data_IF_653362100971
#
_entry.id   IF_653362100971
#
_cell.length_a   1.000
_cell.length_b   1.000
_cell.length_c   1.000
_cell.angle_alpha   90.00
_cell.angle_beta   90.00
_cell.angle_gamma   90.00
#
_symmetry.space_group_name_H-M   'P 1'
#
loop_
_entity.id
_entity.type
_entity.pdbx_description
1 polymer ?
#
# COMPACT_ATOMS: atom_id res chain seq x y z
N UNK A 1 -16.70 -11.77 61.12
CA UNK A 1 -16.27 -10.17 61.24
C UNK A 1 -15.62 -10.29 59.33
N UNK A 2 -14.09 -11.17 59.39
CA UNK A 2 -14.00 -11.07 57.66
C UNK A 2 -14.39 -10.99 57.03
N UNK A 3 -15.28 -11.44 56.97
CA UNK A 3 -16.54 -12.21 56.07
C UNK A 3 -17.72 -11.14 55.62
N UNK A 4 -17.81 -9.94 56.39
CA UNK A 4 -18.81 -8.52 57.06
C UNK A 4 -17.86 -7.81 56.38
N UNK A 5 -16.26 -7.37 56.15
CA UNK A 5 -15.94 -6.56 56.05
C UNK A 5 -15.82 -6.73 54.26
N UNK A 6 -15.34 -7.84 54.01
CA UNK A 6 -14.65 -8.29 52.68
C UNK A 6 -16.50 -7.51 51.92
N UNK A 7 -17.79 -8.29 52.32
CA UNK A 7 -18.87 -7.56 51.56
C UNK A 7 -19.46 -6.18 51.83
N UNK A 8 -18.62 -5.83 52.96
CA UNK A 8 -19.04 -4.31 52.78
C UNK A 8 -18.20 -3.34 51.59
N UNK A 9 -16.71 -4.14 51.54
CA UNK A 9 -15.53 -3.36 50.99
C UNK A 9 -16.57 -3.63 48.81
N UNK A 10 -16.70 -5.02 48.90
CA UNK A 10 -17.36 -5.54 47.58
C UNK A 10 -18.71 -4.19 47.36
N UNK A 11 -19.55 -3.94 48.31
CA UNK A 11 -20.51 -3.09 47.95
C UNK A 11 -20.12 -1.98 47.61
N UNK A 12 -18.83 -1.13 48.59
CA UNK A 12 -18.54 -0.23 48.29
C UNK A 12 -17.97 0.34 47.05
N UNK A 13 -16.97 -0.88 46.28
CA UNK A 13 -16.22 -0.73 44.90
C UNK A 13 -17.37 -1.02 44.16
N UNK A 14 -19.01 -1.61 44.78
CA UNK A 14 -19.88 -1.46 43.06
C UNK A 14 -20.48 -0.09 43.11
N UNK A 15 -20.73 0.29 44.26
CA UNK A 15 -21.49 2.05 44.46
C UNK A 15 -20.80 2.95 43.58
N UNK A 16 -19.44 2.89 44.17
CA UNK A 16 -18.53 3.83 43.04
C UNK A 16 -18.27 3.43 42.10
N UNK A 17 -18.52 2.38 41.02
CA UNK A 17 -18.28 1.85 40.15
C UNK A 17 -19.82 2.50 39.30
N UNK A 18 -20.79 2.33 40.04
CA UNK A 18 -22.42 3.05 39.35
C UNK A 18 -22.49 4.12 39.63
N UNK A 19 -21.88 5.18 40.25
CA UNK A 19 -21.91 6.30 39.85
C UNK A 19 -20.74 7.08 39.24
N UNK A 20 -19.79 6.11 38.80
CA UNK A 20 -18.82 6.36 38.02
C UNK A 20 -19.70 6.28 36.78
N UNK A 21 -20.09 4.96 36.40
CA UNK A 21 -20.62 4.94 35.00
C UNK A 21 -21.90 5.50 34.48
N UNK A 22 -22.54 6.37 35.67
CA UNK A 22 -23.89 7.39 35.71
C UNK A 22 -23.21 9.14 35.13
N UNK A 23 -22.29 8.93 35.84
CA UNK A 23 -21.51 10.42 35.37
C UNK A 23 -20.59 10.25 34.06
N UNK A 24 -20.33 9.02 33.46
CA UNK A 24 -19.64 8.82 32.31
C UNK A 24 -21.10 8.30 30.93
N UNK A 25 -22.06 8.17 31.19
CA UNK A 25 -23.19 8.39 30.57
C UNK A 25 -23.79 9.51 30.18
N UNK A 26 -23.76 10.61 31.49
CA UNK A 26 -24.07 12.19 31.09
C UNK A 26 -23.17 12.80 30.42
N UNK A 27 -21.66 12.30 30.06
CA UNK A 27 -20.65 13.28 29.87
C UNK A 27 -21.08 12.35 27.92
N UNK A 28 -21.40 11.32 28.12
CA UNK A 28 -20.91 10.91 26.20
C UNK A 28 -22.71 11.25 25.95
N UNK A 29 -23.77 11.69 26.55
CA UNK A 29 -25.06 12.42 25.98
C UNK A 29 -24.57 13.51 25.91
N UNK A 30 -23.54 14.39 26.81
CA UNK A 30 -23.53 15.89 25.91
C UNK A 30 -22.33 15.95 24.94
N UNK A 31 -21.99 14.83 25.08
CA UNK A 31 -20.62 15.20 23.81
C UNK A 31 -21.54 14.55 22.48
N UNK A 32 -22.82 13.73 22.90
CA UNK A 32 -23.43 13.35 21.23
C UNK A 32 -24.14 14.36 21.01
N UNK A 33 -24.62 15.32 21.87
CA UNK A 33 -25.75 16.71 21.49
C UNK A 33 -24.42 17.78 21.14
N UNK A 34 -23.62 17.88 21.78
CA UNK A 34 -22.61 18.76 20.91
C UNK A 34 -22.02 18.89 19.46
N UNK A 35 -21.51 17.27 19.50
CA UNK A 35 -20.66 17.45 18.65
C UNK A 35 -21.88 16.33 17.19
N UNK A 36 -22.73 15.51 17.50
CA UNK A 36 -23.85 14.74 16.88
C UNK A 36 -23.31 13.31 17.40
N UNK A 37 -24.35 12.47 16.78
CA UNK A 37 -24.20 11.06 17.27
C UNK A 37 -23.13 10.37 16.37
N UNK A 38 -22.42 9.44 17.18
CA UNK A 38 -21.74 8.51 17.17
C UNK A 38 -20.10 9.54 16.76
N UNK A 39 -20.09 10.29 17.48
CA UNK A 39 -19.01 11.22 17.51
C UNK A 39 -17.57 10.02 18.64
N UNK A 40 -18.41 9.61 19.66
CA UNK A 40 -17.90 8.21 20.40
C UNK A 40 -18.76 7.55 20.49
N UNK A 41 -18.00 6.03 20.71
CA UNK A 41 -18.07 4.32 20.53
C UNK A 41 -17.61 4.14 21.13
N UNK A 42 -18.24 2.85 21.74
CA UNK A 42 -17.41 1.63 22.29
C UNK A 42 -16.71 1.01 21.43
N UNK A 43 -15.54 0.10 21.11
CA UNK A 43 -15.13 -0.16 20.11
C UNK A 43 -16.10 -2.03 20.07
N UNK A 44 -16.30 -1.99 21.18
CA UNK A 44 -16.98 -3.75 21.20
C UNK A 44 -18.61 -3.56 20.60
N UNK A 45 -19.20 -2.66 20.35
CA UNK A 45 -20.25 -2.12 19.95
C UNK A 45 -20.48 -1.99 18.54
N UNK A 46 -19.22 -2.31 17.65
CA UNK A 46 -18.96 -2.01 16.46
C UNK A 46 -18.52 -3.94 15.92
N UNK A 47 -19.43 -4.21 14.78
CA UNK A 47 -18.91 -5.85 14.32
C UNK A 47 -17.23 -4.79 13.98
N UNK A 48 -16.25 -6.20 13.76
CA UNK A 48 -14.89 -6.63 13.31
C UNK A 48 -15.32 -6.01 11.54
N UNK A 49 -15.48 -4.89 11.17
CA UNK A 49 -15.47 -4.44 9.72
C UNK A 49 -14.07 -5.09 8.94
N UNK A 50 -13.98 -5.63 8.02
CA UNK A 50 -12.39 -5.56 6.88
C UNK A 50 -12.80 -4.51 6.21
N UNK A 51 -11.41 -4.28 6.25
CA UNK A 51 -10.59 -2.64 6.08
C UNK A 51 -11.06 -3.08 4.23
N UNK A 52 -11.43 -2.14 3.54
CA UNK A 52 -11.70 -2.10 2.00
C UNK A 52 -10.66 -2.61 2.07
N UNK A 53 -9.72 -2.87 0.50
CA UNK A 53 -8.24 -2.83 -0.46
C UNK A 53 -8.91 -2.58 -1.62
N UNK A 54 -7.48 -2.39 -2.34
CA UNK A 54 -7.10 -2.43 -3.57
C UNK A 54 -5.85 -3.51 -3.64
N UNK A 55 -6.26 -4.49 -4.61
CA UNK A 55 -5.14 -5.52 -5.08
C UNK A 55 -3.81 -4.18 -4.95
N UNK A 56 -2.73 -5.09 -5.02
CA UNK A 56 -1.88 -4.58 -5.57
C UNK A 56 -1.21 -4.99 -7.17
N UNK A 57 -2.21 -6.30 -7.43
CA UNK A 57 -1.70 -6.64 -8.56
C UNK A 57 -0.68 -8.04 -8.53
N UNK A 58 0.00 -8.18 -7.19
CA UNK A 58 0.73 -9.12 -6.55
C UNK A 58 0.22 -10.03 -5.71
N UNK A 59 -0.05 -11.19 -6.18
CA UNK A 59 -0.75 -12.46 -5.03
C UNK A 59 -0.01 -12.41 -3.79
N UNK A 60 1.75 -12.22 -3.84
CA UNK A 60 2.43 -12.50 -2.68
C UNK A 60 2.65 -11.21 -1.90
N UNK A 61 2.41 -9.38 -2.55
CA UNK A 61 2.46 -8.28 -1.98
C UNK A 61 0.99 -8.59 -1.19
N UNK A 62 0.02 -8.80 -2.10
CA UNK A 62 -1.47 -8.88 -1.40
C UNK A 62 -1.70 -9.59 0.11
N UNK A 63 -1.07 -10.57 -0.23
CA UNK A 63 -0.23 -11.62 1.52
C UNK A 63 0.44 -10.84 2.26
N UNK A 64 1.40 -10.34 2.08
CA UNK A 64 2.11 -9.62 2.67
C UNK A 64 2.02 -8.55 3.80
N UNK A 65 1.11 -7.67 2.59
CA UNK A 65 -0.14 -6.75 3.45
C UNK A 65 -1.15 -7.60 4.20
N UNK A 66 -1.22 -8.37 4.88
CA UNK A 66 -2.22 -9.37 5.65
C UNK A 66 -3.62 -9.06 5.98
N UNK A 67 -4.06 -8.38 4.93
CA UNK A 67 -5.60 -7.50 4.74
C UNK A 67 -5.96 -7.97 3.23
N UNK A 68 -5.02 -8.31 2.15
CA UNK A 68 -5.16 -8.73 0.39
C UNK A 68 -5.48 -7.51 -0.17
N UNK A 69 -4.54 -6.50 0.06
CA UNK A 69 -3.79 -5.58 -0.88
C UNK A 69 -3.77 -4.18 -0.35
N UNK A 70 -3.86 -3.21 -0.82
CA UNK A 70 -3.37 -1.77 -0.34
C UNK A 70 -4.66 -1.23 0.98
N UNK A 71 -4.80 -0.54 1.66
CA UNK A 71 -6.14 0.12 2.84
C UNK A 71 -6.41 1.02 1.90
N UNK A 72 -7.81 1.02 1.56
CA UNK A 72 -8.68 2.26 1.10
C UNK A 72 -9.10 3.18 2.35
N UNK A 73 -8.83 4.81 2.32
CA UNK A 73 -9.01 5.44 3.65
C UNK A 73 -7.91 5.75 4.05
N UNK A 74 -6.23 5.39 3.83
CA UNK A 74 -5.20 5.39 4.35
C UNK A 74 -4.08 6.07 3.17
N UNK A 75 -3.27 6.30 3.54
CA UNK A 75 -2.08 6.58 3.11
C UNK A 75 -1.14 5.61 3.17
N UNK A 76 -0.26 5.50 1.58
CA UNK A 76 0.58 4.80 1.61
C UNK A 76 1.92 5.05 1.21
N UNK A 77 2.74 5.05 1.67
CA UNK A 77 4.52 5.05 0.87
C UNK A 77 5.09 4.12 -0.01
N UNK A 78 5.63 4.19 -1.01
CA UNK A 78 6.20 3.27 -1.55
C UNK A 78 7.67 3.63 -2.29
N UNK A 79 8.65 3.43 -1.36
CA UNK A 79 9.72 3.81 -1.56
C UNK A 79 10.78 2.89 -1.59
N UNK A 80 12.27 3.14 -2.56
CA UNK A 80 13.27 2.72 -2.62
C UNK A 80 14.19 3.16 -3.43
N UNK A 81 15.38 2.33 -4.38
CA UNK A 81 16.30 3.03 -5.60
C UNK A 81 15.38 3.07 -6.75
N UNK A 82 16.13 4.00 -7.15
CA UNK A 82 15.93 4.39 -9.18
C UNK A 82 15.47 2.54 -9.75
N UNK A 83 14.54 2.69 -10.67
CA UNK A 83 14.38 1.46 -11.13
C UNK A 83 14.13 0.39 -10.60
N UNK A 84 13.49 0.48 -9.63
CA UNK A 84 13.27 -0.72 -8.35
C UNK A 84 11.68 -0.71 -8.65
N UNK A 85 11.21 -0.88 -9.43
CA UNK A 85 9.95 -0.63 -9.94
C UNK A 85 8.53 -0.10 -9.05
N UNK A 86 9.44 1.08 -8.32
CA UNK A 86 8.09 1.96 -7.18
C UNK A 86 7.23 2.25 -8.39
N UNK A 87 7.02 2.87 -9.50
CA UNK A 87 5.97 3.19 -10.44
C UNK A 87 5.23 2.47 -11.14
N UNK A 88 5.89 1.15 -11.49
CA UNK A 88 5.36 -0.26 -11.67
C UNK A 88 3.87 -0.57 -10.82
N UNK A 89 4.37 -0.94 -9.46
CA UNK A 89 3.56 -1.00 -8.18
C UNK A 89 1.77 -0.07 -8.49
N UNK A 90 2.22 1.15 -8.53
CA UNK A 90 1.79 1.95 -8.58
C UNK A 90 0.53 2.11 -9.46
N UNK A 91 1.28 1.85 -10.87
CA UNK A 91 0.20 1.56 -12.22
C UNK A 91 -0.53 0.29 -11.93
N UNK A 92 0.34 -0.72 -11.57
CA UNK A 92 -0.39 -1.82 -11.17
C UNK A 92 -2.10 -1.99 -10.01
N UNK A 93 -1.77 -0.96 -8.99
CA UNK A 93 -2.67 -0.82 -8.34
C UNK A 93 -4.20 0.56 -8.97
N UNK A 94 -3.86 1.60 -9.76
CA UNK A 94 -4.17 1.97 -10.70
C UNK A 94 -5.24 0.99 -11.34
N UNK A 95 -4.28 -0.29 -12.08
CA UNK A 95 -5.43 -1.33 -12.85
C UNK A 95 -6.26 -1.78 -12.11
N UNK A 96 -5.84 -2.19 -10.83
CA UNK A 96 -6.78 -2.84 -10.44
C UNK A 96 -8.16 -2.18 -9.60
N UNK A 97 -7.80 -0.95 -9.31
CA UNK A 97 -8.98 -0.26 -8.99
C UNK A 97 -10.06 -0.10 -9.90
N UNK A 98 -9.66 0.06 -11.10
CA UNK A 98 -10.39 0.61 -12.32
C UNK A 98 -11.16 -0.68 -12.78
N UNK A 99 -10.51 -2.26 -12.63
CA UNK A 99 -10.76 -3.56 -12.78
C UNK A 99 -12.13 -3.74 -12.20
N UNK A 100 -12.20 -3.22 -10.60
CA UNK A 100 -12.94 -3.08 -9.27
C UNK A 100 -14.43 -2.05 -9.72
N UNK A 101 -14.35 -1.49 -11.08
CA UNK A 101 -15.02 0.23 -11.52
C UNK A 101 -14.78 0.91 -10.57
N UNK A 102 -13.51 1.07 -9.87
CA UNK A 102 -13.36 2.63 -8.98
C UNK A 102 -12.32 3.43 -10.20
N UNK A 103 -12.89 4.81 -9.42
CA UNK A 103 -12.34 6.30 -10.43
C UNK A 103 -10.28 6.23 -9.73
N UNK A 104 -9.47 6.09 -10.55
CA UNK A 104 -8.33 6.47 -10.62
C UNK A 104 -7.24 7.95 -10.66
N UNK A 105 -6.30 8.47 -9.83
CA UNK A 105 -5.93 9.88 -10.07
C UNK A 105 -4.57 9.71 -10.39
N UNK A 106 -3.48 9.57 -11.20
CA UNK A 106 -2.19 10.19 -10.79
C UNK A 106 -1.67 11.95 -11.36
N UNK A 107 -1.10 12.04 -10.22
CA UNK A 107 -0.38 13.36 -10.19
C UNK A 107 1.06 13.11 -10.64
N UNK A 108 1.43 13.39 -11.36
CA UNK A 108 3.02 13.27 -12.07
C UNK A 108 3.85 14.55 -12.09
N UNK A 109 4.48 14.47 -10.87
CA UNK A 109 5.44 15.54 -10.33
C UNK A 109 6.69 15.32 -11.03
N UNK A 110 7.25 14.20 -11.48
CA UNK A 110 8.36 14.09 -12.51
C UNK A 110 7.81 14.45 -14.10
N UNK A 111 7.30 14.32 -14.56
CA UNK A 111 6.93 14.46 -15.76
C UNK A 111 7.19 13.45 -16.66
N UNK A 112 7.84 12.40 -16.12
CA UNK A 112 7.59 11.06 -17.03
C UNK A 112 6.92 9.99 -16.91
N UNK A 113 5.60 9.89 -16.91
CA UNK A 113 4.51 9.45 -17.05
C UNK A 113 4.57 8.61 -18.62
N UNK A 114 4.67 7.26 -18.38
CA UNK A 114 5.08 6.68 -19.67
C UNK A 114 3.22 6.29 -19.99
N UNK A 115 2.78 6.63 -20.93
CA UNK A 115 1.26 6.22 -21.09
C UNK A 115 1.12 4.49 -21.63
N UNK A 116 2.16 4.56 -23.02
CA UNK A 116 2.03 3.49 -23.26
C UNK A 116 2.14 2.06 -22.44
N UNK A 117 3.32 2.60 -21.63
CA UNK A 117 2.99 1.41 -20.61
C UNK A 117 2.38 1.02 -19.43
N UNK A 118 1.71 1.88 -19.17
CA UNK A 118 0.21 2.09 -18.21
C UNK A 118 -0.44 1.64 -18.77
N UNK A 119 -1.38 1.38 -20.39
CA UNK A 119 -1.71 0.97 -20.91
C UNK A 119 -1.81 -1.03 -20.95
N UNK A 120 -0.87 -1.03 -21.31
CA UNK A 120 0.31 -2.51 -21.75
C UNK A 120 0.08 -3.03 -19.63
N UNK A 121 -0.20 -2.49 -19.04
CA UNK A 121 -0.65 -2.97 -17.45
C UNK A 121 -1.54 -3.07 -17.24
N UNK A 122 -2.73 -2.43 -17.92
CA UNK A 122 -4.25 -2.82 -17.70
C UNK A 122 -4.52 -1.18 -17.47
N UNK A 123 -3.91 -0.54 -17.49
CA UNK A 123 -4.66 1.30 -17.18
C UNK A 123 -5.57 1.34 -17.86
N UNK A 124 -7.27 1.69 -18.22
CA UNK A 124 -8.08 2.64 -18.95
C UNK A 124 -7.28 3.62 -18.94
N UNK A 125 -7.11 4.30 -20.01
CA UNK A 125 -6.82 5.92 -19.85
C UNK A 125 -7.82 6.82 -20.37
N UNK A 126 -8.86 6.15 -20.90
CA UNK A 126 -10.32 7.08 -21.01
C UNK A 126 -10.86 7.02 -20.13
N UNK A 127 -10.50 6.67 -19.05
CA UNK A 127 -10.68 6.98 -17.50
C UNK A 127 -9.91 7.43 -16.45
N UNK A 128 -8.76 7.37 -16.50
CA UNK A 128 -7.52 8.01 -15.98
C UNK A 128 -7.20 9.48 -15.86
N UNK A 129 -7.84 9.55 -14.12
CA UNK A 129 -7.72 11.39 -14.18
C UNK A 129 -5.96 11.30 -14.14
N UNK A 130 -5.91 12.56 -15.02
CA UNK A 130 -4.46 12.77 -14.95
C UNK A 130 -3.29 14.39 -14.95
N UNK A 131 -2.59 14.49 -14.16
CA UNK A 131 -2.62 15.70 -13.84
C UNK A 131 -0.69 15.90 -13.71
N UNK A 132 -0.33 17.00 -14.23
CA UNK A 132 0.83 17.43 -14.23
C UNK A 132 1.55 19.00 -13.48
N UNK A 133 1.44 19.27 -12.30
CA UNK A 133 1.90 20.06 -11.84
C UNK A 133 2.88 20.59 -11.44
N UNK A 134 2.76 22.12 -12.07
CA UNK A 134 3.94 22.84 -11.47
C UNK A 134 4.78 23.17 -10.67
N UNK A 135 4.24 22.95 -9.48
CA UNK A 135 4.47 23.03 -8.14
C UNK A 135 4.35 21.89 -7.03
N UNK A 136 4.97 21.68 -6.46
CA UNK A 136 4.52 20.73 -4.61
C UNK A 136 3.42 21.19 -4.17
N UNK A 137 2.80 22.72 -3.83
CA UNK A 137 1.76 22.94 -3.37
C UNK A 137 0.67 23.16 -4.24
N UNK A 138 0.29 23.22 -5.99
CA UNK A 138 -0.49 22.96 -6.39
C UNK A 138 -0.62 21.05 -6.52
N UNK A 139 0.52 20.91 -6.88
CA UNK A 139 0.27 18.91 -6.85
C UNK A 139 -0.91 18.61 -5.47
N UNK A 140 -0.18 18.68 -4.37
CA UNK A 140 -1.00 18.74 -3.02
C UNK A 140 -2.07 19.05 -2.81
N UNK A 141 -2.73 20.63 -3.05
CA UNK A 141 -4.12 21.30 -3.63
C UNK A 141 -5.16 20.27 -4.80
N UNK A 142 -4.22 19.78 -5.79
CA UNK A 142 -5.25 19.29 -6.78
C UNK A 142 -5.80 17.60 -5.88
N UNK A 143 -4.77 16.71 -5.34
CA UNK A 143 -4.98 16.09 -4.38
C UNK A 143 -5.75 16.08 -3.68
N UNK A 144 -5.65 17.16 -2.82
CA UNK A 144 -7.04 17.10 -1.67
C UNK A 144 -8.22 17.54 -2.41
N UNK A 145 -8.47 18.34 -3.13
CA UNK A 145 -9.66 18.55 -4.09
C UNK A 145 -10.02 17.46 -4.77
N UNK A 146 -9.62 16.42 -5.53
CA UNK A 146 -9.59 14.95 -5.60
C UNK A 146 -10.31 14.28 -5.13
N UNK A 147 -9.68 14.22 -3.62
CA UNK A 147 -9.78 13.50 -2.73
C UNK A 147 -11.24 13.73 -1.76
N UNK A 148 -11.27 14.94 -1.47
CA UNK A 148 -12.57 15.83 -0.74
C UNK A 148 -14.08 15.74 -1.60
N UNK A 149 -13.77 15.45 -2.76
CA UNK A 149 -15.14 15.01 -3.85
C UNK A 149 -15.88 13.38 -3.76
N UNK A 150 -15.11 12.71 -2.57
CA UNK A 150 -15.28 11.88 -2.43
C UNK A 150 -15.96 10.30 -3.42
N UNK A 151 -14.84 11.03 -4.32
CA UNK A 151 -15.45 10.09 -5.96
C UNK A 151 -14.25 9.15 -6.38
N UNK A 152 -13.44 9.13 -6.28
CA UNK A 152 -11.84 8.88 -5.99
C UNK A 152 -11.52 7.56 -5.08
N UNK A 153 -11.38 6.73 -5.92
CA UNK A 153 -11.32 5.57 -4.85
C UNK A 153 -9.17 5.18 -4.68
N UNK A 154 -8.74 5.56 -6.24
CA UNK A 154 -7.21 5.91 -5.54
C UNK A 154 -6.88 6.95 -6.09
N UNK A 155 -5.67 7.44 -5.56
CA UNK A 155 -4.52 8.95 -6.04
C UNK A 155 -3.27 8.38 -5.78
N UNK A 156 -2.58 8.33 -6.65
CA UNK A 156 -0.72 8.06 -7.03
C UNK A 156 -0.41 9.79 -7.01
N UNK A 157 0.75 9.63 -6.49
CA UNK A 157 1.86 10.75 -6.34
C UNK A 157 2.78 10.44 -6.66
N UNK A 158 3.44 10.94 -7.67
CA UNK A 158 5.39 10.33 -8.07
C UNK A 158 5.59 11.56 -8.81
N UNK A 159 6.41 11.78 -7.90
CA UNK A 159 7.08 11.04 -6.80
C UNK A 159 7.30 12.79 -5.90
N UNK A 160 7.37 12.42 -4.60
CA UNK A 160 8.10 12.65 -2.96
C UNK A 160 9.11 13.87 -3.64
N UNK A 161 10.00 13.03 -4.13
CA UNK A 161 11.11 13.94 -4.59
C UNK A 161 10.92 15.15 -5.19
N UNK A 162 10.08 15.25 -6.48
CA UNK A 162 9.94 16.04 -7.60
C UNK A 162 8.44 17.09 -6.60
N UNK A 163 8.31 17.13 -5.73
CA UNK A 163 7.32 18.24 -4.85
C UNK A 163 8.28 19.59 -4.60
N UNK A 164 8.56 20.11 -5.62
CA UNK A 164 9.37 21.20 -5.21
C UNK A 164 8.56 22.29 -4.97
N UNK A 165 8.62 23.08 -3.85
CA UNK A 165 7.69 24.16 -3.32
C UNK A 165 7.97 25.32 -4.13
N UNK A 166 6.52 26.08 -4.61
CA UNK A 166 6.83 27.12 -5.48
C UNK A 166 8.11 28.49 -4.99
N UNK A 167 8.02 28.41 -3.87
CA UNK A 167 9.06 29.33 -3.06
C UNK A 167 10.31 29.06 -3.73
N UNK A 168 10.77 27.48 -3.85
CA UNK A 168 12.02 26.84 -4.02
C UNK A 168 12.38 27.26 -5.62
N UNK A 169 10.95 27.20 -6.95
CA UNK A 169 11.24 27.06 -7.84
C UNK A 169 11.40 28.98 -8.47
N UNK A 170 10.80 30.30 -7.58
CA UNK A 170 10.45 31.62 -7.55
C UNK A 170 12.01 31.91 -6.99
N UNK A 171 12.80 31.15 -6.29
CA UNK A 171 14.29 31.77 -6.03
C UNK A 171 15.41 31.75 -6.52
N UNK A 172 16.43 32.00 -6.44
CA UNK A 172 17.52 32.77 -7.57
C UNK A 172 18.45 31.18 -7.27
N UNK A 173 19.27 30.90 -8.34
CA UNK A 173 19.44 29.28 -8.14
C UNK A 173 21.02 29.29 -7.44
N UNK A 174 21.30 28.45 -6.90
CA UNK A 174 22.22 28.38 -5.34
C UNK A 174 21.28 29.39 -3.95
N UNK A 175 19.58 29.71 -3.95
CA UNK A 175 19.82 29.82 -2.40
C UNK A 175 19.54 28.37 -1.72
N UNK A 176 19.65 28.57 -0.99
CA UNK A 176 19.64 27.69 0.09
C UNK A 176 18.49 27.35 0.94
N UNK A 177 17.52 26.94 0.57
CA UNK A 177 15.66 27.07 1.53
C UNK A 177 15.70 25.86 1.81
N UNK A 178 16.53 25.10 2.90
CA UNK A 178 16.59 23.85 3.63
C UNK A 178 15.40 23.86 4.21
N UNK A 179 15.00 22.58 4.16
CA UNK A 179 13.62 22.20 5.12
C UNK A 179 12.22 22.70 4.19
N UNK A 180 11.97 23.76 3.36
CA UNK A 180 10.50 23.85 2.81
C UNK A 180 9.53 22.84 2.39
N UNK A 181 10.42 21.57 1.39
CA UNK A 181 9.72 20.24 0.96
C UNK A 181 8.95 19.89 2.44
N UNK A 182 9.94 19.75 3.66
CA UNK A 182 9.46 18.49 4.52
C UNK A 182 8.35 19.60 5.30
N UNK A 183 8.35 20.57 5.62
CA UNK A 183 7.10 21.92 5.85
C UNK A 183 5.94 21.84 5.39
N UNK A 184 6.32 21.70 3.67
CA UNK A 184 5.08 21.47 2.41
C UNK A 184 4.48 19.79 3.02
N UNK A 185 5.16 19.16 2.73
CA UNK A 185 4.43 17.31 3.18
C UNK A 185 4.21 17.21 4.90
N UNK A 186 4.64 18.18 5.74
CA UNK A 186 3.80 18.08 6.75
C UNK A 186 2.78 18.72 7.03
N UNK A 187 2.36 19.80 6.32
CA UNK A 187 1.49 20.64 6.16
C UNK A 187 -0.01 20.25 5.43
N UNK A 188 0.60 19.60 4.15
CA UNK A 188 -0.22 18.32 3.34
C UNK A 188 -0.75 17.34 4.11
N UNK A 189 -0.10 16.41 4.72
CA UNK A 189 -0.57 15.08 5.41
C UNK A 189 -1.14 15.36 6.51
N UNK A 190 -1.16 16.66 7.14
CA UNK A 190 -2.37 16.97 8.43
C UNK A 190 -3.53 17.30 7.87
N UNK A 191 -3.54 17.81 6.77
CA UNK A 191 -5.05 18.01 6.21
C UNK A 191 -5.59 17.17 5.16
N UNK A 192 -4.48 16.06 4.60
CA UNK A 192 -5.40 14.91 3.81
C UNK A 192 -5.70 14.15 4.47
N UNK A 193 -4.70 13.57 5.49
CA UNK A 193 -5.04 12.36 6.42
C UNK A 193 -6.56 11.88 7.14
N UNK A 194 -6.89 12.79 7.58
CA UNK A 194 -8.42 13.13 7.95
C UNK A 194 -9.56 13.09 6.48
N UNK A 195 -9.43 13.53 5.99
CA UNK A 195 -10.28 13.32 4.57
C UNK A 195 -9.75 12.15 3.60
N UNK A 196 -8.86 11.68 3.42
CA UNK A 196 -8.80 10.14 3.04
C UNK A 196 -9.21 9.10 3.65
N UNK A 197 -9.34 9.42 5.12
CA UNK A 197 -9.80 8.32 6.02
C UNK A 197 -11.81 8.13 5.51
N UNK A 198 -12.02 10.05 5.71
CA UNK A 198 -13.52 9.67 5.36
C UNK A 198 -13.58 9.48 4.04
N UNK A 199 -13.23 9.61 3.25
CA UNK A 199 -13.88 9.40 1.81
C UNK A 199 -13.65 7.75 1.26
N UNK A 200 -12.62 6.70 2.22
CA UNK A 200 -12.19 5.90 2.04
C UNK A 200 -11.02 5.77 0.78
N UNK A 201 -10.84 7.40 0.31
CA UNK A 201 -9.87 6.94 -1.29
C UNK A 201 -8.76 6.16 -0.16
N UNK A 202 -7.36 5.37 -1.18
CA UNK A 202 -6.16 4.94 -1.09
C UNK A 202 -5.33 6.03 -1.66
N UNK A 203 -4.45 6.83 -0.89
CA UNK A 203 -3.57 7.77 -1.53
C UNK A 203 -2.18 7.21 -1.23
N UNK A 204 -1.19 6.50 -2.35
CA UNK A 204 -0.45 5.96 -2.79
C UNK A 204 0.88 7.34 -2.75
N UNK A 205 1.76 7.65 -1.78
CA UNK A 205 2.92 8.32 -2.09
C UNK A 205 4.28 7.48 -3.00
N UNK A 206 4.83 7.82 -3.75
CA UNK A 206 6.12 7.33 -4.62
C UNK A 206 7.23 8.02 -3.70
N UNK A 207 8.16 7.49 -3.40
CA UNK A 207 9.40 8.05 -2.78
C UNK A 207 10.68 7.92 -3.38
N UNK A 208 11.76 8.69 -3.52
CA UNK A 208 13.28 8.03 -3.46
C UNK A 208 13.87 8.34 -2.16
N UNK A 209 15.09 7.15 -2.41
CA UNK A 209 15.63 7.27 -1.51
C UNK A 209 17.24 8.06 -1.36
N UNK A 210 17.78 8.54 -0.31
CA UNK A 210 18.79 9.67 -0.63
C UNK A 210 19.74 9.16 0.22
N UNK A 211 21.07 9.68 0.68
CA UNK A 211 21.93 8.83 1.49
C UNK A 211 22.17 10.41 2.61
N UNK A 212 22.04 9.78 3.78
CA UNK A 212 22.67 11.10 4.54
C UNK A 212 24.28 11.21 4.83
N UNK A 213 24.54 12.52 4.15
CA UNK A 213 26.26 12.25 4.34
C UNK A 213 26.25 12.58 6.07
N UNK A 214 27.84 12.07 5.85
CA UNK A 214 28.17 11.89 7.16
C UNK A 214 27.89 11.18 8.49
N UNK A 215 26.74 10.08 7.95
CA UNK A 215 26.48 8.91 8.66
C UNK A 215 27.10 7.65 8.71
N UNK A 216 28.47 7.65 9.25
CA UNK A 216 29.36 6.28 9.75
C UNK A 216 29.18 5.23 9.90
N UNK A 217 27.85 5.34 11.05
CA UNK A 217 27.28 4.10 11.65
C UNK A 217 25.87 3.70 11.34
N UNK A 218 25.35 2.85 11.58
CA UNK A 218 23.94 2.36 10.77
C UNK A 218 23.21 2.18 9.70
N UNK A 219 22.01 2.84 9.33
CA UNK A 219 21.51 3.15 8.17
C UNK A 219 21.40 4.32 7.42
N UNK A 220 22.36 4.79 6.27
CA UNK A 220 22.39 6.42 5.73
C UNK A 220 20.93 6.64 4.89
N UNK A 221 20.64 5.70 4.72
CA UNK A 221 19.39 5.83 3.26
C UNK A 221 18.12 6.33 4.24
N UNK A 222 17.56 7.55 3.37
CA UNK A 222 16.01 8.06 4.11
C UNK A 222 15.65 8.36 2.96
N UNK A 223 14.40 8.28 3.02
CA UNK A 223 13.27 8.91 1.99
C UNK A 223 13.10 10.19 2.08
N UNK A 224 13.11 11.19 1.25
CA UNK A 224 12.75 12.41 0.27
C UNK A 224 11.51 12.98 1.41
N UNK A 225 11.34 14.54 1.21
CA UNK A 225 10.33 15.20 1.97
C UNK A 225 9.76 15.30 3.62
N UNK A 226 11.17 14.82 4.39
CA UNK A 226 11.08 14.58 5.68
C UNK A 226 10.58 13.70 6.34
N UNK A 227 10.20 13.73 7.31
CA UNK A 227 9.33 12.67 8.23
C UNK A 227 8.01 12.53 8.38
N UNK A 228 7.60 13.39 7.90
CA UNK A 228 5.79 13.70 7.55
C UNK A 228 5.45 12.32 7.09
N UNK A 229 5.70 11.46 5.92
CA UNK A 229 5.13 9.90 5.52
C UNK A 229 5.75 9.14 6.53
N UNK A 230 7.05 9.04 7.01
CA UNK A 230 6.84 8.03 8.13
C UNK A 230 5.84 8.22 9.36
N UNK A 231 5.27 8.88 9.39
CA UNK A 231 4.29 9.08 10.26
C UNK A 231 3.21 9.11 10.38
N UNK A 232 2.74 9.58 9.31
CA UNK A 232 0.94 9.81 8.16
C UNK A 232 1.14 8.54 7.89
N UNK A 233 1.85 7.85 6.95
CA UNK A 233 1.44 6.48 6.41
C UNK A 233 1.34 5.40 7.07
N UNK A 234 0.34 4.87 6.89
CA UNK A 234 -0.22 3.65 7.54
C UNK A 234 0.51 2.09 7.09
N UNK A 235 1.02 2.12 5.70
CA UNK A 235 1.82 1.25 5.31
C UNK A 235 2.88 1.68 4.52
N UNK A 236 3.91 1.40 4.36
CA UNK A 236 5.38 2.04 4.13
C UNK A 236 6.06 0.34 3.45
N UNK A 237 6.28 0.33 1.78
CA UNK A 237 6.86 -0.40 1.46
C UNK A 237 8.32 0.10 0.92
N UNK A 238 9.11 -1.17 0.79
CA UNK A 238 10.59 -0.81 0.73
C UNK A 238 10.56 -1.98 -0.59
N UNK A 239 10.88 -1.15 -1.78
CA UNK A 239 11.13 -2.48 -2.78
C UNK A 239 12.30 -1.75 -3.07
N UNK A 240 12.89 -3.34 -4.00
CA UNK A 240 14.24 -3.44 -4.17
C UNK A 240 14.58 -4.46 -5.32
N UNK A 241 15.56 -3.86 -6.21
CA UNK A 241 15.78 -4.72 -7.56
C UNK A 241 16.52 -6.24 -6.61
N UNK A 242 16.24 -7.34 -6.76
CA UNK A 242 17.21 -8.48 -6.19
C UNK A 242 18.17 -8.87 -7.29
N UNK A 243 18.05 -9.73 -8.44
CA UNK A 243 18.07 -10.01 -9.53
C UNK A 243 17.51 -9.61 -10.74
N UNK A 244 18.35 -9.42 -11.98
CA UNK A 244 17.70 -9.45 -13.34
C UNK A 244 18.02 -10.64 -13.89
N UNK A 245 16.08 -10.54 -14.38
CA UNK A 245 16.03 -11.89 -15.38
C UNK A 245 16.52 -11.34 -16.63
N UNK A 246 16.86 -12.62 -17.26
CA UNK A 246 17.82 -12.95 -18.48
C UNK A 246 17.34 -14.33 -19.35
N UNK A 247 17.02 -13.80 -20.82
CA UNK A 247 16.86 -14.70 -21.76
C UNK A 247 18.49 -13.81 -22.60
N UNK A 248 19.27 -15.85 -22.51
CA UNK A 248 20.43 -15.20 -22.99
C UNK A 248 21.13 -14.49 -22.21
N UNK A 249 21.57 -13.49 -22.96
CA UNK A 249 22.50 -11.64 -22.68
C UNK A 249 21.65 -10.90 -22.62
N UNK A 250 20.59 -11.11 -23.01
CA UNK A 250 19.48 -9.75 -22.68
C UNK A 250 18.48 -9.85 -21.87
N UNK A 251 18.39 -8.66 -20.95
CA UNK A 251 17.68 -8.30 -20.00
C UNK A 251 16.07 -8.24 -19.75
N UNK A 252 15.37 -9.11 -19.65
CA UNK A 252 13.93 -9.26 -19.68
C UNK A 252 12.61 -8.41 -18.82
N UNK A 253 13.43 -8.58 -17.18
CA UNK A 253 13.20 -8.45 -16.07
C UNK A 253 13.77 -8.29 -15.39
N UNK A 254 13.52 -8.07 -13.74
CA UNK A 254 13.99 -7.80 -12.50
C UNK A 254 13.08 -8.59 -11.93
N UNK A 255 13.89 -9.72 -10.97
CA UNK A 255 13.13 -10.43 -9.33
C UNK A 255 13.43 -8.99 -8.65
N UNK A 256 12.28 -8.82 -7.72
CA UNK A 256 12.21 -7.64 -7.10
C UNK A 256 11.52 -8.57 -5.49
N UNK A 257 12.05 -7.69 -4.94
CA UNK A 257 11.85 -7.74 -3.49
C UNK A 257 11.01 -6.63 -2.56
N UNK A 258 9.64 -7.00 -1.92
CA UNK A 258 9.16 -5.87 -1.18
C UNK A 258 8.89 -6.58 0.37
N UNK A 259 9.40 -5.00 1.25
CA UNK A 259 9.03 -5.30 2.71
C UNK A 259 8.17 -4.60 3.12
N UNK A 260 7.20 -5.01 3.59
CA UNK A 260 6.01 -4.02 4.23
C UNK A 260 7.18 -3.44 5.83
N UNK A 261 7.93 -2.58 5.53
CA UNK A 261 8.42 -2.26 7.00
C UNK A 261 7.44 -1.33 7.33
N UNK A 262 6.19 -0.95 7.57
CA UNK A 262 5.46 -0.37 8.54
C UNK A 262 3.88 -0.60 7.13
N UNK A 263 3.19 -1.50 8.85
CA UNK A 263 1.73 -1.80 8.46
C UNK A 263 1.28 -1.77 10.06
N UNK A 264 0.16 -0.98 9.99
CA UNK A 264 -1.02 -0.32 10.99
C UNK A 264 -2.13 -1.17 10.78
N UNK A 265 -2.49 -2.13 9.94
CA UNK A 265 -3.40 -2.73 9.63
C UNK A 265 -3.31 -4.25 10.17
N UNK A 266 -2.16 -4.66 9.54
CA UNK A 266 -1.55 -6.22 10.00
C UNK A 266 0.04 -6.12 10.44
N UNK A 267 0.58 -7.29 10.80
CA UNK A 267 2.19 -7.22 11.74
C UNK A 267 2.56 -6.75 10.33
N UNK A 268 3.48 -6.11 10.75
CA UNK A 268 5.06 -5.75 9.67
C UNK A 268 5.84 -6.65 9.57
N UNK A 269 6.96 -6.21 8.50
CA UNK A 269 7.93 -6.74 8.12
C UNK A 269 7.68 -8.13 7.50
N UNK A 270 6.53 -8.61 6.60
CA UNK A 270 6.44 -9.58 6.26
C UNK A 270 7.36 -9.29 4.62
N UNK A 271 7.79 -10.34 3.99
CA UNK A 271 7.97 -10.14 2.85
C UNK A 271 7.25 -10.49 1.37
N UNK A 272 7.39 -9.60 0.25
CA UNK A 272 6.84 -10.10 -0.75
C UNK A 272 8.11 -10.50 -2.06
N UNK A 273 8.17 -11.57 -2.95
CA UNK A 273 9.30 -11.32 -3.91
C UNK A 273 8.25 -12.11 -5.48
N UNK A 274 8.29 -11.01 -6.16
CA UNK A 274 8.16 -11.68 -7.60
C UNK A 274 8.99 -10.80 -8.69
N UNK A 275 8.51 -11.15 -10.01
CA UNK A 275 9.03 -10.83 -10.99
C UNK A 275 8.03 -9.52 -11.59
N UNK A 276 9.26 -8.62 -12.07
CA UNK A 276 8.51 -7.52 -13.35
C UNK A 276 9.32 -7.41 -14.70
N UNK A 277 8.67 -8.26 -15.40
CA UNK A 277 8.72 -7.78 -16.87
C UNK A 277 8.64 -6.87 -17.49
N UNK A 278 9.93 -6.43 -18.22
CA UNK A 278 9.68 -5.44 -18.95
C UNK A 278 8.56 -5.54 -20.05
N UNK A 279 7.72 -3.88 -20.35
CA UNK A 279 6.40 -4.04 -20.87
C UNK A 279 5.64 -4.85 -20.79
N UNK A 280 5.65 -5.60 -19.37
CA UNK A 280 4.45 -6.35 -18.78
C UNK A 280 4.03 -5.87 -17.83
N UNK A 281 5.13 -5.53 -16.27
CA UNK A 281 5.16 -5.31 -15.30
C UNK A 281 5.03 -6.59 -13.98
N UNK A 282 3.79 -6.63 -13.75
CA UNK A 282 4.26 -8.51 -12.38
C UNK A 282 4.12 -8.86 -13.48
N UNK A 283 4.71 -9.75 -13.17
CA UNK A 283 4.62 -11.31 -13.75
C UNK A 283 3.24 -12.31 -12.68
N UNK A 284 1.85 -11.85 -13.17
CA UNK A 284 1.43 -13.26 -11.79
C UNK A 284 1.39 -14.17 -12.59
N UNK A 285 1.82 -14.35 -13.22
CA UNK A 285 1.54 -16.27 -14.13
C UNK A 285 3.26 -16.65 -13.22
N UNK A 286 4.15 -15.63 -13.20
CA UNK A 286 5.19 -16.03 -12.22
C UNK A 286 5.11 -16.37 -10.83
N UNK A 287 4.04 -15.35 -10.38
CA UNK A 287 4.04 -15.72 -8.96
C UNK A 287 3.25 -17.40 -8.39
N UNK A 288 2.33 -17.18 -9.44
CA UNK A 288 1.47 -18.65 -9.61
C UNK A 288 2.00 -19.69 -9.87
N UNK A 289 3.62 -19.73 -10.44
CA UNK A 289 4.47 -21.30 -10.23
C UNK A 289 5.18 -20.94 -9.11
N UNK A 290 5.70 -19.79 -8.92
CA UNK A 290 6.53 -20.27 -7.53
C UNK A 290 5.69 -20.13 -5.97
N UNK A 291 4.52 -19.33 -6.04
CA UNK A 291 3.84 -19.96 -4.55
C UNK A 291 2.86 -21.37 -4.86
N UNK A 292 2.84 -22.08 -6.25
CA UNK A 292 2.07 -23.34 -6.33
C UNK A 292 3.31 -24.12 -5.85
N UNK A 293 4.37 -23.79 -5.84
CA UNK A 293 5.64 -25.19 -5.65
C UNK A 293 6.09 -24.82 -4.18
N UNK A 294 5.52 -23.20 -3.86
CA UNK A 294 5.89 -23.30 -2.41
C UNK A 294 4.80 -24.05 -1.66
N UNK A 295 3.36 -24.07 -1.75
CA UNK A 295 2.50 -24.52 -0.95
C UNK A 295 2.50 -26.41 -1.50
N UNK A 296 3.32 -26.49 -2.38
CA UNK A 296 2.99 -27.65 -2.94
C UNK A 296 1.72 -28.18 -3.65
N UNK A 297 1.25 -27.10 -4.24
CA UNK A 297 0.16 -27.43 -5.35
C UNK A 297 0.87 -27.75 -6.38
N UNK A 298 1.63 -27.37 -6.92
CA UNK A 298 3.01 -27.49 -8.34
C UNK A 298 3.82 -28.45 -7.68
N UNK A 299 4.06 -29.52 -8.30
CA UNK A 299 5.10 -30.16 -7.93
C UNK A 299 6.56 -29.77 -8.20
N UNK A 300 7.59 -30.02 -8.29
CA UNK A 300 8.70 -29.84 -9.09
C UNK A 300 9.91 -30.90 -8.49
N UNK A 301 9.96 -31.52 -9.53
CA UNK A 301 11.60 -32.57 -9.68
C UNK A 301 12.29 -32.02 -10.70
N UNK A 302 13.11 -31.60 -9.74
CA UNK A 302 14.06 -31.27 -11.35
C UNK A 302 14.19 -29.85 -11.14
N UNK A 303 14.08 -30.42 -13.07
CA UNK A 303 13.76 -28.91 -14.06
C UNK A 303 12.09 -29.43 -14.28
N UNK A 304 11.34 -30.33 -14.16
CA UNK A 304 9.88 -30.69 -14.23
C UNK A 304 8.86 -30.09 -13.50
N UNK A 305 7.89 -29.84 -13.94
CA UNK A 305 6.76 -29.14 -13.26
C UNK A 305 5.78 -30.22 -13.33
N UNK A 306 4.68 -30.22 -12.33
CA UNK A 306 3.56 -31.48 -12.38
C UNK A 306 2.61 -30.33 -11.34
N UNK A 307 1.01 -30.71 -12.34
CA UNK A 307 -0.26 -30.67 -11.08
C UNK A 307 -0.87 -32.26 -11.20
N UNK A 308 -1.25 -32.15 -9.58
CA UNK A 308 -1.67 -33.70 -9.63
C UNK A 308 -1.14 -34.42 -10.91
N UNK A 309 -1.65 -35.33 -11.72
CA UNK A 309 -0.98 -36.45 -12.22
C UNK A 309 -0.28 -35.64 -13.89
N UNK A 310 -1.10 -34.56 -14.05
CA UNK A 310 -0.50 -33.91 -15.59
C UNK A 310 0.50 -33.19 -15.25
N UNK A 311 1.81 -33.17 -16.58
CA UNK A 311 2.98 -32.79 -16.54
C UNK A 311 2.54 -31.30 -17.13
N UNK A 312 3.09 -30.24 -16.45
CA UNK A 312 2.84 -28.77 -17.01
C UNK A 312 4.27 -28.01 -17.91
N UNK A 313 5.22 -29.08 -17.32
CA UNK A 313 6.51 -28.83 -18.55
C UNK A 313 8.18 -28.67 -17.93
N UNK A 314 9.04 -28.88 -18.78
CA UNK A 314 9.68 -28.65 -18.22
C UNK A 314 10.67 -27.12 -18.47
N UNK A 315 11.13 -26.70 -17.13
CA UNK A 315 12.05 -25.70 -17.10
C UNK A 315 10.55 -24.35 -17.03
N UNK A 316 10.78 -23.13 -15.68
CA UNK A 316 9.73 -22.24 -15.31
C UNK A 316 9.30 -21.41 -16.48
N UNK A 317 10.22 -21.23 -17.49
CA UNK A 317 9.34 -20.46 -18.56
C UNK A 317 8.53 -21.36 -19.58
N UNK A 318 8.76 -22.20 -19.46
CA UNK A 318 7.84 -23.41 -20.00
C UNK A 318 6.25 -23.84 -19.60
N UNK A 319 6.56 -23.87 -18.18
CA UNK A 319 4.96 -23.73 -17.70
C UNK A 319 4.82 -22.30 -17.57
N UNK A 320 5.25 -21.03 -17.63
CA UNK A 320 4.94 -19.78 -18.25
C UNK A 320 4.21 -19.87 -18.99
N UNK A 321 4.32 -20.08 -20.30
CA UNK A 321 3.99 -19.90 -21.38
C UNK A 321 3.05 -21.06 -21.43
N UNK A 322 2.76 -22.09 -21.05
CA UNK A 322 1.37 -22.90 -20.95
C UNK A 322 0.63 -22.48 -19.80
N UNK A 323 1.10 -21.98 -18.54
CA UNK A 323 -0.09 -20.86 -17.97
C UNK A 323 -1.04 -19.74 -18.76
N UNK A 324 0.02 -19.31 -19.66
CA UNK A 324 -0.20 -17.75 -20.21
C UNK A 324 -1.07 -18.53 -21.59
N UNK A 325 -1.38 -19.28 -22.10
CA UNK A 325 -1.90 -20.33 -22.84
C UNK A 325 -3.58 -20.66 -22.81
N UNK A 326 -3.55 -21.14 -21.20
CA UNK A 326 -4.52 -21.75 -20.42
C UNK A 326 -4.89 -21.21 -19.17
N UNK A 327 -5.53 -20.01 -19.10
CA UNK A 327 -5.89 -19.01 -18.03
C UNK A 327 -6.88 -19.59 -17.31
N UNK A 328 -7.72 -20.85 -17.65
CA UNK A 328 -8.24 -21.24 -16.56
C UNK A 328 -7.61 -22.29 -15.79
N UNK A 329 -6.74 -22.90 -16.16
CA UNK A 329 -6.07 -23.59 -15.17
C UNK A 329 -5.15 -22.53 -14.20
N UNK A 330 -4.67 -21.34 -14.97
CA UNK A 330 -3.80 -20.58 -14.47
C UNK A 330 -5.22 -19.79 -13.04
N UNK A 331 -5.70 -19.91 -13.51
CA UNK A 331 -7.20 -19.31 -12.57
C UNK A 331 -7.44 -20.46 -10.72
N UNK A 332 -7.86 -21.67 -11.71
CA UNK A 332 -7.84 -22.90 -11.01
C UNK A 332 -6.66 -22.53 -9.53
N UNK A 333 -5.07 -22.61 -10.72
CA UNK A 333 -4.04 -22.85 -9.48
C UNK A 333 -4.26 -21.33 -8.36
N UNK A 334 -4.21 -20.32 -8.93
CA UNK A 334 -4.15 -19.12 -8.29
C UNK A 334 -5.56 -19.50 -7.07
N UNK A 335 -6.65 -19.83 -7.25
CA UNK A 335 -7.70 -20.15 -6.16
C UNK A 335 -7.28 -21.05 -5.40
N UNK A 336 -6.78 -22.08 -5.46
CA UNK A 336 -6.01 -22.83 -4.59
C UNK A 336 -4.79 -22.24 -3.52
N UNK A 337 -4.06 -21.20 -4.36
CA UNK A 337 -2.93 -20.15 -3.55
C UNK A 337 -3.91 -19.55 -2.89
N UNK A 338 -4.58 -18.83 -3.17
CA UNK A 338 -5.44 -18.38 -2.53
C UNK A 338 -5.75 -18.58 -0.88
N UNK A 339 -6.59 -19.73 -1.09
CA UNK A 339 -6.87 -20.62 -0.41
C UNK A 339 -6.01 -21.12 0.99
N UNK A 340 -4.90 -21.46 -0.05
CA UNK A 340 -3.76 -22.01 1.10
C UNK A 340 -3.28 -20.94 2.07
N UNK A 341 -3.30 -19.28 1.21
CA UNK A 341 -2.73 -18.31 2.04
C UNK A 341 -4.07 -17.91 2.56
N UNK A 342 -5.10 -17.83 3.00
CA UNK A 342 -5.74 -17.53 4.25
C UNK A 342 -5.86 -18.60 5.09
N UNK A 343 -5.39 -19.91 4.86
CA UNK A 343 -5.25 -20.50 5.87
C UNK A 343 -3.71 -20.17 7.13
N UNK A 344 -3.32 -19.68 6.57
CA UNK A 344 -1.85 -19.54 7.18
C UNK A 344 -1.82 -18.08 8.02
N UNK A 345 -3.17 -17.71 7.59
CA UNK A 345 -3.38 -16.21 8.84
C UNK A 345 -3.42 -16.37 10.38
N UNK A 346 -2.34 -16.62 10.76
CA UNK A 346 -1.98 -17.04 12.20
C UNK A 346 -0.48 -16.46 12.26
#
# INVERSE_FOLDING_TARGET
IIQNMAKKEETAVNEVNTEKLKALQATLDKIEKDFGKGTIMKMGDKPIVDVPVISSGSIALDHALGIGGYPRGRVVEIYGPESSGKTTLAIHAIAEAQKAGGIAAIIDAEHAFDRSYAEKLGVNMDTLLFSQPDNGEQALEIADHLIRSGAIDIVVIDSVAALTPKAEIEGDMGDSRMGLQARLMSQALRKLTATISRTNTCCIFINQLRDKIGVMFGNPETTTGGNALKFYSSVRLDIRRANQIKDGDEATGNHVKVKVVKNKMAPPFRKAEFDIVFGEGISKVGEIIDLGVEFNIVKKSGSWFSYGDTKLGQGRESVRQLLLDNMELADELEGKIRAKLSEVKD
#
